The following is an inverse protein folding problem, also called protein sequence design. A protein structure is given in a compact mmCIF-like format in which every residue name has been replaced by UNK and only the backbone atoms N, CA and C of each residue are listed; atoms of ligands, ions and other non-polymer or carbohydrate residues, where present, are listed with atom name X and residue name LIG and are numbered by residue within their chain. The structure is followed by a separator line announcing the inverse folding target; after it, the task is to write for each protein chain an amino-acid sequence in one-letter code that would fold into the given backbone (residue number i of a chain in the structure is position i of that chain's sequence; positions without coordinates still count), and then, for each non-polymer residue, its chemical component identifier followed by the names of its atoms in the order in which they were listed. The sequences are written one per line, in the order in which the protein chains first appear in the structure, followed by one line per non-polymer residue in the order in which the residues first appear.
data_IF_660148996020
#
_entry.id   IF_660148996020
#
_cell.length_a   1.000
_cell.length_b   1.000
_cell.length_c   1.000
_cell.angle_alpha   90.00
_cell.angle_beta   90.00
_cell.angle_gamma   90.00
#
_symmetry.space_group_name_H-M   'P 1'
#
loop_
_entity.id
_entity.type
_entity.pdbx_description
1 polymer ?
#
# COMPACT_ATOMS: atom_id res chain seq x y z
N UNK A 1 24.73 -18.69 2.76
CA UNK A 1 23.95 -18.19 1.82
C UNK A 1 22.67 -18.58 1.88
N UNK A 2 21.50 -17.56 1.93
CA UNK A 2 19.95 -18.05 2.10
C UNK A 2 19.21 -18.16 0.73
N UNK A 3 18.52 -19.35 0.44
CA UNK A 3 18.00 -19.10 -0.89
C UNK A 3 16.28 -18.80 -0.08
N UNK A 4 15.85 -17.40 -1.11
CA UNK A 4 14.71 -16.79 -0.80
C UNK A 4 13.92 -17.03 -1.87
N UNK A 5 12.92 -17.05 -1.70
CA UNK A 5 11.70 -17.58 -3.16
C UNK A 5 10.81 -16.31 -2.49
N UNK A 6 10.43 -15.37 -3.44
CA UNK A 6 9.11 -14.62 -3.23
C UNK A 6 8.38 -15.21 -4.11
N UNK A 7 6.90 -15.46 -3.87
CA UNK A 7 5.50 -15.67 -4.93
C UNK A 7 4.78 -14.29 -4.66
N UNK A 8 5.09 -13.26 -5.88
CA UNK A 8 4.46 -12.19 -6.23
C UNK A 8 2.90 -12.28 -6.49
N UNK A 9 2.01 -11.94 -6.32
CA UNK A 9 0.90 -11.48 -6.44
C UNK A 9 0.81 -11.08 -8.14
N UNK A 10 1.16 -10.52 -8.53
CA UNK A 10 1.88 -9.53 -9.83
C UNK A 10 3.46 -9.20 -9.87
N UNK A 11 3.90 -8.62 -11.30
CA UNK A 11 4.97 -8.40 -11.35
C UNK A 11 5.54 -6.84 -10.09
N UNK A 12 6.38 -6.75 -9.68
CA UNK A 12 6.64 -5.43 -9.10
C UNK A 12 7.02 -4.28 -10.25
N UNK A 13 5.89 -3.46 -10.00
CA UNK A 13 5.81 -2.55 -10.51
C UNK A 13 6.37 -1.32 -9.88
N UNK A 14 7.57 -0.92 -9.72
CA UNK A 14 8.01 0.44 -8.67
C UNK A 14 7.85 2.04 -9.18
N UNK A 15 6.86 2.05 -10.43
CA UNK A 15 7.16 3.07 -10.91
C UNK A 15 5.30 3.98 -10.84
N UNK A 16 4.69 2.25 -10.57
CA UNK A 16 3.20 2.32 -10.64
C UNK A 16 2.25 2.27 -9.44
N UNK A 17 3.01 1.86 -8.42
CA UNK A 17 2.12 1.89 -6.70
C UNK A 17 3.03 1.40 -5.99
N UNK A 18 3.05 1.99 -4.48
CA UNK A 18 4.01 2.13 -3.67
C UNK A 18 4.08 0.25 -3.26
N UNK A 19 3.25 -0.45 -3.43
CA UNK A 19 3.18 -1.56 -3.28
C UNK A 19 4.55 -2.30 -4.11
N UNK A 20 4.35 -1.67 -5.59
CA UNK A 20 5.40 -2.19 -6.33
C UNK A 20 6.76 -1.67 -5.85
N UNK A 21 7.00 -0.57 -5.28
CA UNK A 21 7.53 0.21 -4.47
C UNK A 21 8.47 -0.56 -3.55
N UNK A 22 7.54 -0.88 -2.53
CA UNK A 22 8.10 -2.44 -1.31
C UNK A 22 8.63 -3.70 -1.78
N UNK A 23 7.66 -4.21 -2.63
CA UNK A 23 8.35 -5.45 -3.06
C UNK A 23 9.69 -5.13 -3.14
N UNK A 24 9.90 -4.45 -4.26
CA UNK A 24 11.77 -3.73 -4.90
C UNK A 24 12.18 -4.00 -4.02
N UNK A 25 11.75 -2.64 -2.60
CA UNK A 25 12.74 -3.06 -1.65
C UNK A 25 13.21 -4.14 -0.71
N UNK A 26 11.83 -4.96 -0.63
CA UNK A 26 12.42 -6.04 -0.07
C UNK A 26 13.22 -6.74 -1.16
N UNK A 27 13.39 -7.32 -2.27
CA UNK A 27 14.02 -7.48 -2.79
C UNK A 27 15.54 -7.35 -3.24
N UNK A 28 15.39 -5.93 -3.01
CA UNK A 28 17.08 -5.22 -3.36
C UNK A 28 17.91 -5.54 -1.85
N UNK A 29 16.80 -5.78 -0.66
CA UNK A 29 17.38 -5.58 0.27
C UNK A 29 17.93 -7.47 0.61
N UNK A 30 17.01 -8.33 0.37
CA UNK A 30 17.55 -9.56 0.25
C UNK A 30 18.87 -9.55 -0.71
N UNK A 31 18.78 -9.48 -1.70
CA UNK A 31 20.36 -9.53 -2.78
C UNK A 31 21.30 -8.86 -1.97
N UNK A 32 21.08 -7.33 -1.37
CA UNK A 32 22.02 -6.69 -1.09
C UNK A 32 23.25 -7.28 0.93
N UNK A 33 22.14 -8.47 0.86
CA UNK A 33 22.91 -9.37 2.39
C UNK A 33 23.25 -10.65 1.35
N UNK A 34 23.56 -10.60 0.34
CA UNK A 34 23.97 -11.55 -0.45
C UNK A 34 23.15 -13.24 -0.08
N UNK A 35 21.91 -12.90 -0.18
CA UNK A 35 21.14 -13.88 -0.48
C UNK A 35 20.84 -14.55 -1.65
N UNK A 36 20.18 -15.71 -2.13
CA UNK A 36 19.91 -15.98 -3.12
C UNK A 36 18.32 -16.13 -3.63
N UNK A 37 17.85 -14.86 -4.85
CA UNK A 37 16.65 -14.56 -4.88
C UNK A 37 16.15 -14.88 -5.83
N UNK A 38 14.85 -15.94 -5.60
CA UNK A 38 13.87 -16.51 -7.12
C UNK A 38 12.65 -15.80 -7.07
N UNK A 39 12.23 -14.65 -8.11
CA UNK A 39 10.87 -14.48 -8.38
C UNK A 39 9.81 -15.30 -9.00
N UNK A 40 8.63 -15.82 -8.37
CA UNK A 40 7.89 -16.31 -8.92
C UNK A 40 6.01 -15.76 -9.13
N UNK A 41 6.01 -15.98 -10.40
CA UNK A 41 4.75 -15.20 -10.04
C UNK A 41 3.42 -15.83 -11.54
N UNK A 42 1.98 -16.23 -11.12
CA UNK A 42 0.96 -16.21 -12.20
C UNK A 42 0.66 -15.25 -12.95
N UNK A 43 1.22 -14.10 -12.67
CA UNK A 43 0.70 -13.32 -13.25
C UNK A 43 0.93 -12.96 -15.03
N UNK A 44 0.77 -12.49 -15.83
CA UNK A 44 1.13 -11.94 -17.16
C UNK A 44 2.32 -11.14 -16.90
N UNK A 45 2.86 -10.64 -17.50
CA UNK A 45 3.54 -9.79 -17.85
C UNK A 45 3.30 -8.23 -18.09
N UNK A 46 3.51 -7.61 -17.41
CA UNK A 46 2.77 -5.72 -17.77
C UNK A 46 4.06 -4.78 -18.33
N UNK A 47 3.08 -3.38 -18.73
CA UNK A 47 4.03 -2.76 -19.29
C UNK A 47 5.22 -2.08 -18.58
N UNK A 48 5.20 -1.82 -17.56
CA UNK A 48 5.55 -1.87 -16.11
C UNK A 48 6.20 -1.94 -15.20
N UNK A 49 6.93 -3.20 -15.15
CA UNK A 49 7.39 -4.44 -14.50
C UNK A 49 8.78 -4.23 -14.66
N UNK A 50 9.39 -4.03 -13.03
CA UNK A 50 10.63 -3.60 -13.00
C UNK A 50 11.35 -5.01 -13.85
N UNK A 51 12.46 -4.81 -13.94
CA UNK A 51 13.87 -6.32 -14.80
C UNK A 51 14.41 -6.18 -13.51
N UNK A 52 14.31 -7.48 -12.81
CA UNK A 52 14.77 -8.45 -11.76
C UNK A 52 15.54 -8.73 -12.38
N UNK A 53 16.03 -9.09 -13.39
CA UNK A 53 17.46 -9.54 -13.71
C UNK A 53 18.40 -8.64 -13.72
N UNK A 54 18.33 -7.19 -13.87
CA UNK A 54 19.54 -6.28 -13.21
C UNK A 54 19.73 -6.35 -11.94
N UNK A 55 19.00 -7.06 -11.20
CA UNK A 55 19.59 -7.12 -9.39
C UNK A 55 19.94 -9.02 -9.30
N UNK A 56 19.90 -9.55 -10.09
CA UNK A 56 20.65 -11.02 -10.36
C UNK A 56 19.79 -11.57 -10.03
N UNK A 57 18.24 -11.55 -9.79
CA UNK A 57 17.07 -12.39 -9.83
C UNK A 57 16.92 -12.95 -10.41
N UNK A 58 16.51 -14.83 -10.63
CA UNK A 58 15.86 -15.05 -11.09
C UNK A 58 15.03 -15.23 -11.34
N UNK A 59 13.82 -15.35 -12.79
CA UNK A 59 12.59 -15.12 -12.55
C UNK A 59 11.67 -16.41 -13.29
N UNK A 60 10.58 -17.04 -12.76
CA UNK A 60 10.17 -18.38 -13.03
C UNK A 60 8.61 -17.69 -13.13
N UNK A 61 7.82 -17.81 -14.00
CA UNK A 61 6.27 -18.14 -14.64
C UNK A 61 5.92 -19.85 -14.00
N UNK A 62 4.83 -19.26 -13.07
CA UNK A 62 4.20 -20.72 -12.16
C UNK A 62 2.88 -20.51 -13.08
N UNK A 63 2.00 -21.67 -12.82
CA UNK A 63 0.52 -22.17 -13.14
C UNK A 63 0.02 -22.47 -11.48
N UNK A 64 -1.36 -21.73 -11.67
CA UNK A 64 -1.78 -21.92 -10.62
C UNK A 64 -2.66 -23.04 -10.76
N UNK A 65 -2.64 -24.03 -9.05
CA UNK A 65 -2.97 -24.77 -9.36
C UNK A 65 -2.66 -26.09 -10.12
N UNK A 66 -0.83 -26.05 -10.35
CA UNK A 66 -0.37 -27.38 -11.04
C UNK A 66 0.82 -27.90 -10.27
N UNK A 67 0.94 -29.31 -10.29
CA UNK A 67 1.81 -29.68 -9.75
C UNK A 67 3.39 -29.55 -10.07
N UNK A 68 3.76 -29.05 -11.44
CA UNK A 68 4.68 -28.12 -11.62
C UNK A 68 5.48 -26.98 -10.55
N UNK A 69 4.73 -26.45 -9.78
CA UNK A 69 5.22 -26.09 -9.09
C UNK A 69 6.16 -26.60 -7.56
N UNK A 70 5.49 -27.73 -7.62
CA UNK A 70 6.17 -28.46 -6.33
C UNK A 70 7.56 -28.92 -6.88
N UNK A 71 7.73 -29.40 -7.70
CA UNK A 71 8.70 -29.51 -8.81
C UNK A 71 9.70 -28.71 -8.48
N UNK A 72 9.41 -27.28 -8.89
CA UNK A 72 9.89 -26.44 -9.23
C UNK A 72 10.76 -25.56 -7.85
N UNK A 73 9.69 -25.53 -6.82
CA UNK A 73 10.15 -25.45 -5.36
C UNK A 73 11.09 -26.01 -4.54
N UNK A 74 10.91 -27.39 -5.32
CA UNK A 74 11.56 -28.79 -4.40
C UNK A 74 13.19 -28.80 -5.01
N UNK A 75 13.39 -27.91 -6.54
CA UNK A 75 14.27 -28.16 -6.91
C UNK A 75 15.20 -26.37 -6.47
N UNK A 76 14.29 -25.50 -6.21
CA UNK A 76 15.05 -24.25 -5.47
C UNK A 76 15.56 -24.39 -4.15
N UNK A 77 14.44 -25.30 -3.15
CA UNK A 77 15.30 -25.39 -2.27
C UNK A 77 15.31 -24.37 -1.46
N UNK A 78 14.14 -23.75 -1.24
CA UNK A 78 14.12 -22.23 -0.37
C UNK A 78 14.28 -22.26 1.18
N UNK A 79 14.80 -21.67 1.85
CA UNK A 79 15.35 -21.28 3.04
C UNK A 79 14.05 -20.65 3.75
N UNK A 80 13.71 -19.55 2.95
CA UNK A 80 12.37 -18.59 3.02
C UNK A 80 11.82 -18.41 1.97
N UNK A 81 10.58 -18.61 2.73
CA UNK A 81 9.25 -18.35 1.30
C UNK A 81 8.62 -17.27 1.90
N UNK A 82 8.55 -16.20 0.59
CA UNK A 82 8.09 -14.22 1.01
C UNK A 82 6.63 -14.79 0.04
N UNK A 83 5.39 -14.55 0.70
CA UNK A 83 3.99 -14.59 -0.18
C UNK A 83 3.53 -12.65 -0.21
N UNK A 84 3.73 -12.58 -1.28
CA UNK A 84 2.93 -11.21 -1.71
C UNK A 84 1.44 -11.38 -1.54
N UNK A 85 0.95 -10.76 -0.69
CA UNK A 85 -0.58 -10.59 -0.40
C UNK A 85 -0.92 -12.63 0.06
N UNK A 86 -2.23 -12.05 0.72
CA UNK A 86 -2.95 -13.23 1.70
C UNK A 86 -3.26 -14.11 0.17
N UNK A 87 -3.75 -13.64 -0.82
CA UNK A 87 -3.80 -14.61 -1.76
C UNK A 87 -2.92 -15.23 -2.41
N UNK A 88 -1.64 -15.16 -2.29
CA UNK A 88 -0.47 -16.24 -2.83
C UNK A 88 0.21 -17.17 -1.92
N UNK A 89 -0.55 -16.52 -0.44
CA UNK A 89 -0.30 -17.47 0.83
C UNK A 89 -1.60 -18.86 0.47
N UNK A 90 -2.74 -18.25 0.43
CA UNK A 90 -3.31 -19.20 0.09
C UNK A 90 -3.26 -20.18 -1.08
N UNK A 91 -2.95 -20.14 -2.21
CA UNK A 91 -3.15 -20.75 -3.51
C UNK A 91 -1.57 -21.78 -3.35
N UNK A 92 -0.55 -21.14 -2.57
CA UNK A 92 1.11 -21.62 -2.63
C UNK A 92 1.43 -22.36 -1.22
N UNK A 93 1.00 -21.82 -0.27
CA UNK A 93 1.48 -21.79 1.32
C UNK A 93 1.73 -23.87 1.27
N UNK A 94 0.59 -24.30 1.08
CA UNK A 94 0.17 -25.53 1.39
C UNK A 94 1.12 -26.81 0.82
N UNK A 95 1.66 -26.05 0.02
CA UNK A 95 2.43 -26.75 -1.49
C UNK A 95 4.21 -26.66 -1.19
N UNK A 96 4.34 -25.42 -0.17
CA UNK A 96 5.83 -24.93 -0.20
C UNK A 96 6.00 -25.80 1.41
N UNK A 97 4.65 -26.13 2.34
CA UNK A 97 4.53 -26.47 3.44
C UNK A 97 5.46 -28.68 3.15
N UNK A 98 4.35 -28.68 2.01
CA UNK A 98 4.69 -30.02 2.12
C UNK A 98 6.13 -30.39 1.29
N UNK A 99 6.46 -29.43 0.21
CA UNK A 99 7.87 -29.77 -0.08
C UNK A 99 8.74 -29.36 -0.05
N UNK A 100 8.90 -28.22 1.01
CA UNK A 100 9.70 -27.26 1.76
C UNK A 100 9.29 -26.86 3.33
N UNK A 101 9.30 -27.98 4.23
CA UNK A 101 8.34 -27.84 5.61
C UNK A 101 9.78 -27.05 6.54
N UNK A 102 10.95 -26.66 6.44
CA UNK A 102 11.85 -26.20 6.87
C UNK A 102 11.73 -24.66 7.03
N UNK A 103 11.39 -24.39 5.58
CA UNK A 103 11.25 -22.98 4.96
C UNK A 103 10.26 -21.97 5.99
N UNK A 104 11.35 -21.27 6.29
CA UNK A 104 10.70 -19.99 6.78
C UNK A 104 9.32 -19.37 5.98
N UNK A 105 8.25 -19.79 6.60
CA UNK A 105 7.05 -18.65 5.59
C UNK A 105 6.79 -17.10 6.07
N UNK A 106 7.06 -16.11 5.22
CA UNK A 106 6.71 -14.93 5.28
C UNK A 106 5.33 -14.05 4.44
N UNK A 107 4.46 -13.30 4.88
CA UNK A 107 3.50 -12.86 4.31
C UNK A 107 3.73 -11.75 4.41
N UNK A 108 3.42 -10.87 3.00
CA UNK A 108 3.72 -9.52 2.77
C UNK A 108 2.20 -9.12 2.62
N UNK A 109 1.95 -8.09 3.85
CA UNK A 109 0.17 -8.21 3.20
C UNK A 109 -0.28 -6.82 2.19
N UNK A 110 0.96 -6.05 1.81
CA UNK A 110 0.83 -4.88 1.56
C UNK A 110 -0.16 -4.11 2.18
N UNK A 111 -0.95 -3.98 2.31
CA UNK A 111 -1.68 -3.15 2.98
C UNK A 111 -3.17 -4.31 3.26
N UNK A 112 -3.67 -4.17 4.02
CA UNK A 112 -5.46 -4.90 4.80
C UNK A 112 -6.51 -4.93 3.96
N UNK A 113 -6.68 -5.70 2.50
CA UNK A 113 -7.34 -6.05 1.61
C UNK A 113 -8.31 -6.07 2.19
N UNK A 114 -8.60 -6.72 3.17
CA UNK A 114 -10.43 -6.67 4.61
C UNK A 114 -10.57 -5.63 4.65
N UNK A 115 -9.71 -4.59 5.07
CA UNK A 115 -9.98 -3.70 5.74
C UNK A 115 -10.41 -2.31 4.48
N UNK A 116 -9.87 -2.54 3.96
CA UNK A 116 -10.15 -1.47 2.50
C UNK A 116 -11.35 -1.73 1.79
N UNK A 117 -11.33 -3.40 1.63
CA UNK A 117 -12.86 -3.93 1.24
C UNK A 117 -14.62 -2.98 2.19
N UNK A 118 -14.03 -3.52 3.64
CA UNK A 118 -14.95 -3.38 4.16
C UNK A 118 -15.13 -1.65 4.51
N UNK A 119 -14.34 -0.72 3.74
CA UNK A 119 -14.25 0.72 4.31
C UNK A 119 -15.03 1.10 2.97
N UNK A 120 -15.04 0.79 1.83
CA UNK A 120 -15.30 0.55 0.93
C UNK A 120 -16.83 0.47 0.32
N UNK A 121 -17.19 -0.97 1.15
CA UNK A 121 -18.32 -1.41 1.28
C UNK A 121 -19.46 -0.44 2.24
N UNK A 122 -18.85 0.14 3.30
CA UNK A 122 -19.17 1.24 4.11
C UNK A 122 -19.57 2.32 3.48
N UNK A 123 -18.46 2.91 2.67
CA UNK A 123 -18.76 4.30 2.18
C UNK A 123 -19.56 4.23 0.59
N UNK A 124 -20.33 2.76 0.15
CA UNK A 124 -21.13 2.99 -0.68
C UNK A 124 -22.59 2.87 -0.30
N UNK A 125 -22.41 1.96 1.03
CA UNK A 125 -23.43 2.41 2.00
C UNK A 125 -24.24 3.47 2.87
N UNK A 126 -23.36 4.05 3.45
CA UNK A 126 -23.77 5.08 4.03
C UNK A 126 -22.67 6.09 3.91
N UNK A 127 -21.57 6.34 3.86
CA UNK A 127 -20.47 7.48 2.91
C UNK A 127 -20.08 7.65 3.45
N UNK A 128 -19.52 6.58 4.41
CA UNK A 128 -18.26 7.34 5.69
C UNK A 128 -17.91 5.39 5.77
N UNK A 129 -16.66 5.36 6.11
CA UNK A 129 -15.64 4.32 6.09
C UNK A 129 -15.45 3.79 7.60
N UNK A 130 -15.81 5.06 8.47
CA UNK A 130 -15.77 4.75 9.55
C UNK A 130 -16.92 3.58 10.12
N UNK A 131 -17.67 2.98 9.65
CA UNK A 131 -18.99 2.13 9.50
C UNK A 131 -18.67 0.62 8.87
N UNK A 132 -17.20 0.51 8.62
CA UNK A 132 -16.55 -0.88 8.14
C UNK A 132 -17.08 -1.62 8.84
N UNK A 133 -17.38 -2.98 8.56
CA UNK A 133 -17.41 -4.61 9.09
C UNK A 133 -16.24 -5.04 9.09
N UNK A 134 -15.84 -5.19 9.97
CA UNK A 134 -14.58 -6.28 10.23
C UNK A 134 -14.20 -7.17 10.27
N UNK A 135 -15.64 -8.13 10.71
CA UNK A 135 -16.14 -9.23 10.79
C UNK A 135 -16.63 -10.36 8.63
N UNK A 136 -15.92 -9.80 8.42
CA UNK A 136 -16.09 -10.16 6.57
C UNK A 136 -15.30 -11.65 6.33
N UNK A 137 -16.59 -12.12 5.13
CA UNK A 137 -15.37 -13.71 5.18
C UNK A 137 -14.07 -13.69 4.61
N UNK A 138 -13.71 -11.93 3.81
CA UNK A 138 -12.65 -11.52 3.48
C UNK A 138 -11.36 -11.61 4.47
N UNK A 139 -12.09 -10.36 5.50
CA UNK A 139 -11.34 -10.97 6.64
C UNK A 139 -10.99 -12.79 7.61
N UNK A 140 -11.72 -12.92 7.36
CA UNK A 140 -11.43 -14.38 8.07
C UNK A 140 -10.28 -15.44 6.87
N UNK A 141 -10.70 -14.58 6.11
CA UNK A 141 -9.27 -15.26 4.97
C UNK A 141 -7.88 -14.35 5.09
N UNK A 142 -7.66 -13.53 5.15
CA UNK A 142 -6.67 -12.58 5.14
C UNK A 142 -5.98 -12.62 6.92
N UNK A 143 -7.18 -12.55 7.74
CA UNK A 143 -6.82 -13.08 9.17
C UNK A 143 -5.99 -14.33 9.19
N UNK A 144 -6.68 -15.67 8.62
CA UNK A 144 -6.29 -16.81 8.67
C UNK A 144 -5.15 -17.09 7.91
N UNK A 145 -4.13 -16.20 6.86
CA UNK A 145 -3.27 -16.58 5.97
C UNK A 145 -2.33 -15.81 7.31
N UNK A 146 -2.85 -14.69 7.87
CA UNK A 146 -1.55 -13.76 8.64
C UNK A 146 -1.22 -14.79 9.99
N UNK A 147 -1.76 -15.78 10.46
CA UNK A 147 -1.98 -16.80 11.45
C UNK A 147 -1.52 -17.89 10.95
N UNK A 148 -1.80 -18.20 9.59
CA UNK A 148 -0.59 -19.49 9.29
C UNK A 148 0.54 -18.97 8.73
N UNK A 149 1.34 -18.00 8.83
CA UNK A 149 2.61 -17.14 8.53
C UNK A 149 3.53 -17.63 9.77
N UNK A 150 5.08 -17.79 9.56
CA UNK A 150 5.87 -17.27 10.62
C UNK A 150 6.07 -16.57 10.80
N UNK A 151 6.25 -15.05 9.95
CA UNK A 151 6.33 -14.08 9.83
C UNK A 151 5.54 -13.19 9.31
N UNK A 152 5.03 -11.69 9.65
CA UNK A 152 3.71 -11.30 8.92
C UNK A 152 4.32 -9.39 8.11
N UNK A 153 4.83 -9.10 7.10
CA UNK A 153 5.08 -7.79 6.80
C UNK A 153 3.86 -6.87 6.98
N UNK A 154 4.19 -5.91 7.96
CA UNK A 154 3.13 -4.48 8.09
C UNK A 154 3.99 -3.28 8.06
N UNK A 155 3.02 -2.85 6.71
CA UNK A 155 3.93 -1.52 6.53
C UNK A 155 3.02 0.01 7.16
N UNK A 156 2.13 -0.58 8.30
CA UNK A 156 0.78 0.43 8.91
C UNK A 156 1.50 0.45 10.55
N UNK A 157 1.56 1.06 11.44
CA UNK A 157 1.23 1.00 13.00
C UNK A 157 -0.46 0.87 13.06
N UNK A 158 -1.21 1.53 12.35
CA UNK A 158 -2.51 1.31 12.70
C UNK A 158 -2.79 0.05 12.14
N UNK A 159 -2.23 -0.66 11.43
CA UNK A 159 -2.86 -1.99 10.82
C UNK A 159 -2.06 -3.07 11.59
N UNK A 160 -0.70 -2.77 12.40
CA UNK A 160 -0.21 -3.36 13.39
C UNK A 160 -1.04 -3.55 14.90
N UNK A 161 -1.43 -2.38 15.40
CA UNK A 161 -2.56 -2.00 15.86
C UNK A 161 -4.02 -2.58 16.18
N UNK A 162 -4.69 -2.77 14.95
CA UNK A 162 -5.89 -3.36 14.47
C UNK A 162 -5.94 -4.89 14.59
N UNK A 163 -4.48 -5.10 14.12
CA UNK A 163 -4.59 -6.80 13.96
C UNK A 163 -4.04 -7.38 15.21
N UNK A 164 -3.46 -6.60 16.45
CA UNK A 164 -3.22 -7.39 17.70
C UNK A 164 -4.42 -6.92 18.99
N UNK A 165 -4.76 -5.82 18.96
CA UNK A 165 -6.13 -5.22 19.50
C UNK A 165 -7.54 -5.64 19.41
N UNK A 166 -7.88 -5.61 18.13
CA UNK A 166 -8.98 -6.39 17.34
C UNK A 166 -8.90 -7.91 17.01
N UNK A 167 -7.87 -7.87 16.07
CA UNK A 167 -8.00 -9.64 15.87
C UNK A 167 -7.21 -10.28 16.81
N UNK A 168 -5.99 -9.89 17.71
CA UNK A 168 -5.59 -10.94 18.53
C UNK A 168 -4.51 -11.85 18.00
N UNK A 169 -3.97 -11.00 17.12
CA UNK A 169 -2.37 -12.10 16.08
C UNK A 169 -1.58 -11.45 17.51
N UNK A 170 -0.87 -12.52 17.52
CA UNK A 170 0.25 -12.69 18.33
C UNK A 170 1.45 -11.62 17.59
N UNK A 171 2.05 -10.50 18.53
CA UNK A 171 2.62 -9.64 18.33
C UNK A 171 4.16 -10.62 17.39
N UNK A 172 4.43 -11.89 18.09
CA UNK A 172 5.61 -12.60 17.57
C UNK A 172 5.55 -12.75 16.18
N UNK A 173 4.75 -12.90 15.68
CA UNK A 173 4.02 -13.19 14.51
C UNK A 173 3.80 -11.59 13.29
N UNK A 174 4.32 -10.90 13.94
CA UNK A 174 4.03 -9.35 12.80
C UNK A 174 5.24 -8.62 13.05
N UNK A 175 5.77 -8.20 11.96
CA UNK A 175 6.93 -7.38 11.75
C UNK A 175 6.73 -5.97 11.45
N UNK A 176 7.30 -4.93 11.63
CA UNK A 176 6.74 -3.71 10.95
C UNK A 176 7.76 -3.13 9.87
N UNK A 177 6.99 -3.12 8.86
CA UNK A 177 8.06 -2.94 7.89
C UNK A 177 7.71 -1.61 7.08
N UNK A 178 7.77 -0.38 7.36
CA UNK A 178 7.50 1.01 6.51
C UNK A 178 8.00 0.68 5.24
N UNK A 179 7.20 1.45 4.33
CA UNK A 179 7.56 2.02 3.33
C UNK A 179 9.17 2.82 2.83
N UNK A 180 9.73 2.11 2.12
CA UNK A 180 11.12 2.80 2.11
C UNK A 180 10.77 4.38 1.32
N UNK A 181 11.05 5.46 1.73
CA UNK A 181 11.15 6.66 1.18
C UNK A 181 11.88 7.16 0.36
N UNK A 182 11.97 7.25 -0.97
CA UNK A 182 12.99 7.75 -1.97
C UNK A 182 13.64 8.87 -1.42
N UNK A 183 15.10 9.25 -1.83
CA UNK A 183 15.77 10.49 -1.68
C UNK A 183 15.00 11.56 -1.86
N UNK A 184 15.13 12.63 -1.35
CA UNK A 184 14.93 14.00 -1.49
C UNK A 184 15.22 14.94 -2.79
N UNK A 185 14.57 15.29 -3.58
CA UNK A 185 15.37 16.22 -4.23
C UNK A 185 15.98 17.00 -3.97
N UNK A 186 17.28 17.11 -4.93
CA UNK A 186 18.64 17.88 -4.70
C UNK A 186 17.72 19.83 -4.68
N UNK A 187 16.75 19.79 -5.88
CA UNK A 187 16.08 21.33 -5.83
C UNK A 187 15.13 21.56 -5.37
N UNK A 188 14.95 22.74 -4.75
CA UNK A 188 13.71 22.95 -3.83
C UNK A 188 12.52 24.06 -4.88
N UNK A 189 11.85 23.93 -5.28
CA UNK A 189 11.19 25.17 -5.97
C UNK A 189 10.39 25.80 -4.78
N UNK A 190 10.12 27.02 -5.59
CA UNK A 190 9.32 28.09 -4.71
C UNK A 190 7.98 28.00 -4.62
N UNK A 191 7.36 28.69 -4.19
CA UNK A 191 5.71 28.85 -4.28
C UNK A 191 5.14 29.67 -5.51
N UNK A 192 6.21 30.49 -5.87
CA UNK A 192 5.84 31.37 -7.26
C UNK A 192 5.94 30.46 -8.50
N UNK A 193 7.09 29.54 -8.16
CA UNK A 193 7.52 28.67 -9.36
C UNK A 193 6.80 27.13 -9.84
N UNK A 194 5.28 27.03 -8.79
CA UNK A 194 4.53 26.41 -8.89
C UNK A 194 3.52 26.00 -8.98
N UNK A 195 2.82 25.55 -9.82
CA UNK A 195 1.67 25.55 -10.14
C UNK A 195 1.06 24.59 -10.38
N UNK A 196 -0.48 24.38 -10.40
CA UNK A 196 -1.70 23.68 -10.38
C UNK A 196 -1.90 22.65 -9.47
N UNK A 197 -2.87 22.06 -9.17
CA UNK A 197 -3.13 21.02 -8.06
C UNK A 197 -2.75 19.70 -9.16
N UNK A 198 -2.43 19.11 -8.15
CA UNK A 198 -1.99 17.09 -8.80
C UNK A 198 -2.16 16.01 -8.05
N UNK A 199 -3.24 15.28 -8.81
CA UNK A 199 -3.50 14.12 -8.33
C UNK A 199 -3.06 13.22 -8.97
N UNK A 200 -2.64 12.00 -7.91
CA UNK A 200 -1.65 10.78 -8.96
C UNK A 200 -2.04 9.44 -8.22
N UNK A 201 -2.08 8.46 -8.90
CA UNK A 201 -2.57 6.99 -8.34
C UNK A 201 -2.73 5.86 -9.27
N UNK A 202 -2.51 4.87 -9.33
CA UNK A 202 -2.65 3.88 -10.17
C UNK A 202 -4.60 3.96 -10.65
N UNK A 203 -5.05 3.74 -11.55
CA UNK A 203 -6.47 3.47 -11.51
C UNK A 203 -7.15 2.25 -11.70
N UNK A 204 -6.50 1.32 -11.49
CA UNK A 204 -6.74 -0.06 -11.14
C UNK A 204 -7.12 0.25 -9.45
N UNK A 205 -6.80 0.80 -8.62
CA UNK A 205 -6.95 0.63 -7.22
C UNK A 205 -8.06 1.90 -7.35
N UNK A 206 -8.99 1.03 -6.38
CA UNK A 206 -10.61 1.17 -5.90
C UNK A 206 -10.20 2.48 -5.31
N UNK A 207 -9.76 3.07 -4.39
CA UNK A 207 -9.63 4.29 -3.92
C UNK A 207 -9.21 5.47 -4.30
N UNK A 208 -8.34 5.24 -5.56
CA UNK A 208 -8.01 6.53 -6.52
C UNK A 208 -8.96 6.61 -7.34
N UNK A 209 -9.59 5.44 -7.95
CA UNK A 209 -10.24 5.97 -9.16
C UNK A 209 -11.58 6.69 -8.00
N UNK A 210 -12.21 6.38 -7.37
CA UNK A 210 -13.09 6.89 -6.29
C UNK A 210 -12.77 8.11 -6.24
N UNK A 211 -11.35 8.88 -5.89
CA UNK A 211 -11.09 10.01 -5.23
C UNK A 211 -10.96 10.82 -6.62
N UNK A 212 -10.71 10.09 -7.99
CA UNK A 212 -10.60 10.65 -9.45
C UNK A 212 -12.28 11.52 -9.48
N UNK A 213 -13.58 10.63 -9.08
CA UNK A 213 -14.71 10.42 -9.62
C UNK A 213 -15.30 11.57 -8.56
N UNK A 214 -14.92 11.47 -7.31
CA UNK A 214 -15.58 12.56 -6.44
C UNK A 214 -14.68 14.01 -6.55
N UNK A 215 -13.41 13.71 -6.83
CA UNK A 215 -12.81 15.04 -7.46
C UNK A 215 -13.65 15.78 -8.72
N UNK A 216 -14.09 15.14 -9.45
CA UNK A 216 -14.49 15.62 -10.80
C UNK A 216 -16.14 16.04 -10.92
N UNK A 217 -17.04 15.18 -10.01
CA UNK A 217 -18.22 15.46 -9.87
C UNK A 217 -18.35 16.39 -8.60
N UNK A 218 -17.79 16.56 -7.68
CA UNK A 218 -18.33 17.37 -6.27
C UNK A 218 -17.09 18.39 -6.45
N UNK A 219 -15.92 18.27 -5.73
CA UNK A 219 -14.91 19.07 -4.93
C UNK A 219 -14.65 20.48 -6.47
N UNK A 220 -14.03 19.66 -7.77
CA UNK A 220 -12.91 20.21 -8.43
C UNK A 220 -14.04 21.53 -8.92
N UNK A 221 -15.71 21.26 -9.71
CA UNK A 221 -15.87 22.14 -9.73
C UNK A 221 -16.34 23.89 -8.99
N UNK A 222 -16.62 22.89 -7.24
CA UNK A 222 -16.27 24.70 -6.95
C UNK A 222 -14.94 24.86 -6.40
N UNK A 223 -13.96 24.29 -6.42
CA UNK A 223 -12.51 24.75 -6.43
C UNK A 223 -12.48 26.03 -7.69
N UNK A 224 -12.80 25.14 -9.08
CA UNK A 224 -12.76 26.10 -10.23
C UNK A 224 -13.47 27.36 -10.35
N UNK A 225 -14.41 27.36 -9.53
CA UNK A 225 -15.50 28.50 -9.26
C UNK A 225 -14.77 29.69 -8.23
N UNK A 226 -13.90 29.16 -7.24
CA UNK A 226 -13.00 29.98 -6.82
C UNK A 226 -11.65 30.26 -6.94
N UNK A 227 -11.12 29.51 -8.28
CA UNK A 227 -9.93 29.77 -8.70
C UNK A 227 -10.07 29.31 -10.34
N UNK A 228 -10.64 30.44 -10.64
CA UNK A 228 -10.88 30.22 -12.46
C UNK A 228 -9.81 29.87 -13.36
N UNK A 229 -8.40 30.42 -12.84
CA UNK A 229 -7.25 29.63 -13.83
C UNK A 229 -6.93 28.49 -12.83
N UNK A 230 -7.03 27.64 -12.56
CA UNK A 230 -6.38 26.90 -11.76
C UNK A 230 -6.84 25.54 -12.36
N UNK A 231 -5.67 24.85 -12.69
CA UNK A 231 -5.53 23.22 -13.25
C UNK A 231 -5.66 22.03 -12.41
N UNK A 232 -6.12 21.28 -12.44
CA UNK A 232 -5.66 19.92 -12.29
C UNK A 232 -5.51 19.15 -12.86
N UNK A 233 -4.36 18.51 -12.48
CA UNK A 233 -3.65 17.15 -13.16
C UNK A 233 -3.80 16.15 -12.75
N UNK A 234 -4.43 14.93 -13.24
CA UNK A 234 -4.26 13.29 -13.11
C UNK A 234 -3.68 12.67 -13.75
N UNK A 235 -2.97 12.00 -12.56
CA UNK A 235 -2.22 11.05 -13.05
C UNK A 235 -2.15 9.91 -12.41
N UNK A 236 -1.36 8.85 -13.85
CA UNK A 236 -1.79 7.48 -13.00
C UNK A 236 -1.27 6.46 -13.83
N UNK A 237 -1.36 5.21 -13.76
CA UNK A 237 -0.87 4.31 -14.87
C UNK A 237 -2.17 3.41 -15.14
N UNK A 238 -2.56 2.96 -15.97
CA UNK A 238 -3.51 1.86 -16.71
C UNK A 238 -4.72 2.86 -16.63
N UNK A 239 -4.50 4.06 -17.45
CA UNK A 239 -5.94 4.87 -17.32
C UNK A 239 -6.91 4.44 -18.24
N UNK A 240 -8.21 3.59 -17.68
CA UNK A 240 -9.64 3.10 -18.36
C UNK A 240 -10.20 4.28 -19.76
N UNK A 241 -11.02 4.50 -20.37
CA UNK A 241 -11.37 4.81 -21.15
C UNK A 241 -12.10 6.34 -20.43
N UNK A 242 -12.92 5.12 -19.28
CA UNK A 242 -14.28 6.26 -18.73
C UNK A 242 -13.10 7.00 -17.93
N UNK A 243 -11.75 6.90 -17.86
CA UNK A 243 -11.09 8.08 -17.24
C UNK A 243 -10.46 9.16 -17.56
N UNK A 244 -10.38 8.81 -19.75
CA UNK A 244 -10.01 9.98 -20.81
C UNK A 244 -10.79 10.80 -21.01
N UNK A 245 -12.10 10.17 -20.53
CA UNK A 245 -13.33 10.47 -20.85
C UNK A 245 -13.64 12.16 -20.25
N UNK A 246 -13.16 11.63 -18.74
CA UNK A 246 -13.02 12.65 -17.45
C UNK A 246 -12.32 13.74 -17.83
N UNK A 247 -11.60 14.13 -19.07
CA UNK A 247 -10.94 14.75 -19.64
C UNK A 247 -11.49 16.14 -19.63
N UNK A 248 -11.43 17.34 -19.50
CA UNK A 248 -11.75 18.65 -20.11
C UNK A 248 -11.05 19.58 -19.83
N UNK A 249 -10.36 20.64 -20.62
CA UNK A 249 -9.83 22.14 -20.89
C UNK A 249 -10.12 22.96 -20.35
N UNK A 250 -11.42 22.53 -20.86
CA UNK A 250 -12.16 24.08 -20.52
C UNK A 250 -12.62 24.36 -19.07
N UNK A 251 -12.58 23.40 -18.12
CA UNK A 251 -12.87 22.97 -16.89
C UNK A 251 -11.37 22.87 -15.86
N UNK A 252 -10.37 23.21 -17.12
CA UNK A 252 -9.02 22.58 -16.04
C UNK A 252 -8.88 21.54 -15.12
N UNK A 253 -9.59 20.46 -15.64
CA UNK A 253 -9.58 18.91 -15.87
C UNK A 253 -8.95 18.18 -16.38
N UNK A 254 -7.41 18.02 -16.44
CA UNK A 254 -6.46 17.02 -17.33
C UNK A 254 -6.21 16.27 -16.85
N UNK A 255 -6.46 14.92 -17.93
CA UNK A 255 -6.22 13.80 -17.32
C UNK A 255 -5.00 13.35 -18.11
N UNK A 256 -3.80 13.22 -17.87
CA UNK A 256 -2.38 13.30 -18.54
C UNK A 256 -2.01 11.76 -18.35
N UNK A 257 -3.00 11.17 -17.87
CA UNK A 257 -2.21 9.01 -17.73
C UNK A 257 -1.21 9.25 -17.41
N UNK A 258 -0.01 8.27 -17.40
CA UNK A 258 0.85 7.74 -17.29
C UNK A 258 2.53 8.74 -16.94
N UNK A 259 2.95 8.98 -15.51
CA UNK A 259 4.08 9.37 -14.92
C UNK A 259 5.26 8.87 -14.87
N UNK A 260 6.26 9.46 -15.93
CA UNK A 260 7.48 9.31 -16.06
C UNK A 260 8.57 9.47 -14.76
N UNK A 261 8.66 10.37 -14.43
CA UNK A 261 9.18 11.63 -13.13
C UNK A 261 8.13 11.69 -12.78
N UNK A 262 7.29 10.99 -11.21
CA UNK A 262 6.15 11.69 -10.07
C UNK A 262 7.34 12.42 -9.52
N UNK A 263 8.37 12.67 -9.08
CA UNK A 263 9.09 13.46 -8.45
C UNK A 263 9.38 14.74 -9.19
N UNK A 264 9.93 15.23 -10.43
CA UNK A 264 9.64 16.14 -10.91
C UNK A 264 8.11 16.98 -11.26
N UNK A 265 7.27 16.11 -11.42
CA UNK A 265 5.76 16.33 -11.38
C UNK A 265 5.43 16.91 -10.26
N UNK A 266 5.57 16.53 -9.16
CA UNK A 266 5.15 16.60 -7.83
C UNK A 266 6.01 17.81 -7.16
N UNK A 267 7.48 18.22 -7.22
CA UNK A 267 7.78 19.36 -7.49
C UNK A 267 7.59 20.17 -7.64
N UNK A 268 7.03 20.21 -9.45
CA UNK A 268 6.45 21.40 -10.09
C UNK A 268 4.65 21.86 -9.29
N UNK A 269 4.21 20.65 -9.16
CA UNK A 269 2.57 21.17 -8.33
C UNK A 269 2.45 21.95 -6.72
N UNK A 270 1.76 22.91 -7.26
CA UNK A 270 1.85 23.86 -6.24
C UNK A 270 0.91 23.03 -4.67
N UNK A 271 -0.18 22.36 -5.07
CA UNK A 271 -1.07 21.52 -3.91
C UNK A 271 -1.24 19.91 -4.54
N UNK A 272 -0.79 18.99 -3.79
CA UNK A 272 -1.52 18.00 -3.87
C UNK A 272 -2.25 17.15 -3.48
N UNK A 273 -4.00 17.07 -4.31
CA UNK A 273 -5.26 16.71 -3.72
C UNK A 273 -5.52 15.20 -3.83
N UNK A 274 -5.88 15.18 -2.61
CA UNK A 274 -6.12 13.39 -2.27
C UNK A 274 -7.28 13.20 -1.36
N UNK A 275 -8.47 13.09 -1.84
CA UNK A 275 -9.92 12.99 -1.19
C UNK A 275 -9.98 11.86 -1.32
N UNK A 276 -9.29 10.94 -0.48
CA UNK A 276 -9.75 9.42 -0.28
C UNK A 276 -10.64 9.06 0.89
N UNK A 277 -11.94 8.61 0.42
CA UNK A 277 -12.60 8.54 1.16
C UNK A 277 -12.93 7.22 1.97
N UNK A 278 -11.76 5.92 1.34
CA UNK A 278 -11.89 4.43 2.13
C UNK A 278 -10.17 4.22 1.33
N UNK A 279 -9.68 3.64 2.09
CA UNK A 279 -8.28 2.77 1.46
C UNK A 279 -7.63 1.91 3.04
N UNK A 280 -6.69 1.37 2.36
CA UNK A 280 -5.83 0.53 3.93
C UNK A 280 -4.07 1.10 3.53
N UNK A 281 -3.48 0.96 4.71
CA UNK A 281 -2.19 1.08 4.76
C UNK A 281 -1.41 2.46 4.40
N UNK A 282 -0.68 2.79 3.78
CA UNK A 282 0.33 3.81 3.68
C UNK A 282 0.15 4.22 2.08
N UNK A 283 -0.52 5.02 2.03
CA UNK A 283 -0.13 6.34 0.85
C UNK A 283 1.20 6.82 0.31
N UNK A 284 1.55 6.24 -0.12
CA UNK A 284 2.79 6.30 -0.67
C UNK A 284 3.06 8.04 -1.66
N UNK A 285 1.80 8.52 -2.21
CA UNK A 285 1.66 9.45 -3.00
C UNK A 285 2.09 10.95 -2.16
N UNK A 286 1.29 10.41 -0.67
CA UNK A 286 1.39 11.63 0.72
C UNK A 286 2.86 11.86 0.38
N UNK A 287 3.69 10.60 0.66
CA UNK A 287 5.00 10.91 1.29
C UNK A 287 6.09 11.10 0.21
N UNK A 288 5.57 11.05 -1.27
CA UNK A 288 6.13 11.59 -2.28
C UNK A 288 5.95 12.73 -2.24
N UNK A 289 4.96 13.86 -1.79
CA UNK A 289 4.30 14.88 -1.78
C UNK A 289 5.08 15.46 -1.02
N UNK A 290 5.24 15.06 0.30
CA UNK A 290 6.41 15.68 1.37
C UNK A 290 8.00 15.41 1.12
N UNK A 291 8.46 14.27 0.64
CA UNK A 291 9.55 14.46 0.16
C UNK A 291 10.05 15.73 -1.35
N UNK A 292 9.14 15.84 -1.76
CA UNK A 292 9.08 17.22 -2.40
C UNK A 292 8.80 18.66 -2.20
N UNK A 293 9.09 18.64 -0.83
CA UNK A 293 7.85 19.74 -0.36
C UNK A 293 6.37 20.27 -0.92
N UNK A 294 5.74 19.11 -1.12
CA UNK A 294 4.51 19.53 -1.65
C UNK A 294 3.86 19.92 -0.24
N UNK A 295 2.85 20.72 -0.38
CA UNK A 295 1.62 20.70 0.47
C UNK A 295 0.62 19.88 0.25
N UNK A 296 -0.70 18.42 0.87
CA UNK A 296 -1.36 18.38 0.76
C UNK A 296 -2.40 18.68 1.13
N UNK A 297 -3.36 18.05 1.02
CA UNK A 297 -5.42 18.23 1.41
C UNK A 297 -5.32 16.68 1.07
N UNK A 298 -5.99 16.02 2.03
CA UNK A 298 -6.12 14.73 2.16
C UNK A 298 -7.51 14.32 3.41
N UNK A 299 -7.71 13.29 3.37
CA UNK A 299 -8.68 13.19 4.53
C UNK A 299 -8.01 11.93 5.62
N UNK A 300 -9.02 11.74 6.98
CA UNK A 300 -8.27 10.85 7.91
C UNK A 300 -7.88 9.38 7.46
N UNK A 301 -8.58 8.96 6.26
CA UNK A 301 -7.96 7.96 5.61
C UNK A 301 -6.61 7.86 5.14
N UNK A 302 -6.20 9.10 4.58
CA UNK A 302 -5.13 9.70 3.80
C UNK A 302 -4.02 9.47 4.65
N UNK A 303 -4.38 10.25 6.01
CA UNK A 303 -3.06 9.91 6.49
C UNK A 303 -2.57 9.16 7.85
N UNK A 304 -3.94 7.88 7.91
CA UNK A 304 -3.76 6.97 8.76
C UNK A 304 -2.06 6.08 8.69
N UNK A 305 -1.59 6.17 9.73
CA UNK A 305 -0.28 5.10 9.82
C UNK A 305 1.08 5.69 9.35
N UNK A 306 0.64 7.29 9.12
CA UNK A 306 1.73 8.61 8.45
C UNK A 306 2.14 9.16 9.83
N UNK A 307 0.85 9.64 10.42
CA UNK A 307 0.67 10.47 11.55
C UNK A 307 0.21 9.50 12.42
N UNK A 308 0.43 9.28 13.81
CA UNK A 308 0.11 8.52 15.32
C UNK A 308 -1.72 9.02 15.43
N UNK A 309 -2.55 8.75 15.31
CA UNK A 309 -3.64 9.19 16.63
C UNK A 309 -3.09 9.40 17.75
N UNK A 310 -3.59 10.61 18.92
CA UNK A 310 -3.42 10.33 20.09
C UNK A 310 -4.28 9.42 20.94
N UNK A 311 -4.12 8.57 21.91
CA UNK A 311 -4.81 7.80 22.37
C UNK A 311 -5.93 8.39 23.54
N UNK A 312 -5.90 9.82 23.47
CA UNK A 312 -6.74 10.52 24.32
C UNK A 312 -7.84 11.75 23.69
N UNK A 313 -7.90 11.23 22.42
CA UNK A 313 -8.77 12.16 21.75
C UNK A 313 -9.87 11.52 21.30
N UNK A 314 -11.43 11.00 22.31
CA UNK A 314 -12.91 10.82 22.11
C UNK A 314 -13.74 11.45 21.02
N UNK A 315 -12.83 13.25 21.05
CA UNK A 315 -13.87 14.07 20.30
C UNK A 315 -12.36 15.03 19.66
N UNK A 316 -13.00 15.68 18.39
CA UNK A 316 -12.31 16.83 18.05
C UNK A 316 -10.69 16.92 17.86
N UNK A 317 -10.05 16.76 16.98
CA UNK A 317 -8.92 17.35 16.03
C UNK A 317 -8.62 18.89 16.71
N UNK A 318 -7.70 19.24 17.33
CA UNK A 318 -6.90 19.86 17.48
C UNK A 318 -4.92 20.02 17.27
N UNK A 319 -4.64 19.09 17.68
CA UNK A 319 -3.15 18.69 18.18
C UNK A 319 -2.23 18.25 17.10
N UNK A 320 -2.82 16.90 16.16
CA UNK A 320 -1.87 16.14 15.57
C UNK A 320 -2.23 16.54 14.39
N UNK A 321 -2.80 16.85 13.76
CA UNK A 321 -3.23 17.55 12.47
C UNK A 321 -2.28 18.84 12.05
N UNK A 322 -1.47 19.63 13.41
CA UNK A 322 -0.87 20.80 13.20
C UNK A 322 0.48 20.22 12.90
N UNK A 323 0.93 18.78 13.06
CA UNK A 323 1.80 18.45 11.94
C UNK A 323 1.50 17.95 10.96
N UNK A 324 0.53 17.80 10.52
CA UNK A 324 0.14 17.62 8.81
C UNK A 324 0.66 18.63 7.58
N UNK A 325 1.86 18.26 6.61
CA UNK A 325 1.83 19.34 5.50
C UNK A 325 0.94 19.80 4.77
N UNK A 326 -0.43 20.85 5.15
CA UNK A 326 -1.50 20.87 4.34
C UNK A 326 -2.55 21.03 5.36
N UNK A 327 -3.35 20.45 4.99
CA UNK A 327 -5.10 20.20 5.41
C UNK A 327 -5.36 18.36 5.20
N UNK A 328 -6.11 18.15 6.67
CA UNK A 328 -6.43 17.10 6.76
C UNK A 328 -8.44 16.98 7.05
N UNK A 329 -8.98 16.56 6.14
CA UNK A 329 -10.46 16.69 5.59
C UNK A 329 -11.41 16.06 6.25
N UNK A 330 -12.41 15.63 6.73
CA UNK A 330 -13.37 14.55 7.13
C UNK A 330 -13.20 13.58 5.82
N UNK A 331 -13.64 12.45 6.12
CA UNK A 331 -14.04 11.45 4.89
C UNK A 331 -15.47 11.32 4.60
N UNK A 332 -16.50 12.14 5.17
CA UNK A 332 -17.66 11.82 4.51
C UNK A 332 -17.78 13.27 3.81
N UNK A 333 -16.97 13.45 2.73
CA UNK A 333 -17.02 14.57 1.06
C UNK A 333 -18.43 14.53 0.95
N UNK A 334 -19.32 14.04 1.69
CA UNK A 334 -20.57 14.15 0.48
C UNK A 334 -21.47 15.07 0.97
N UNK A 335 -21.28 15.49 2.30
CA UNK A 335 -21.66 16.00 3.01
C UNK A 335 -21.38 17.81 2.72
N UNK A 336 -22.22 19.31 2.36
CA UNK A 336 -21.72 20.16 1.50
C UNK A 336 -20.85 20.81 2.50
N UNK A 337 -21.70 20.91 4.00
CA UNK A 337 -20.32 21.51 5.00
C UNK A 337 -18.61 21.08 4.48
N UNK A 338 -18.53 19.99 4.43
CA UNK A 338 -17.60 19.08 4.27
C UNK A 338 -16.94 19.37 2.44
N UNK A 339 -17.60 19.61 2.10
CA UNK A 339 -17.12 19.52 0.71
C UNK A 339 -16.78 20.88 0.93
N UNK A 340 -17.75 22.20 1.08
CA UNK A 340 -17.18 23.62 1.48
C UNK A 340 -15.77 23.74 2.20
N UNK A 341 -15.31 23.03 3.31
CA UNK A 341 -14.06 22.69 4.07
C UNK A 341 -13.26 22.28 3.34
N UNK A 342 -13.24 21.48 2.35
CA UNK A 342 -12.48 20.91 1.98
C UNK A 342 -12.15 21.70 0.40
N UNK A 343 -12.90 22.88 0.11
CA UNK A 343 -13.10 24.35 -1.17
C UNK A 343 -11.88 25.01 -0.30
N UNK A 344 -11.94 25.30 1.03
CA UNK A 344 -11.53 26.68 1.79
C UNK A 344 -10.15 26.27 1.89
N UNK A 345 -9.83 25.10 2.25
CA UNK A 345 -8.45 24.53 2.68
C UNK A 345 -7.54 24.28 1.01
N UNK A 346 -8.57 24.06 0.57
CA UNK A 346 -7.52 23.84 -0.78
C UNK A 346 -7.40 25.09 -1.52
N UNK A 347 -8.61 26.05 -1.69
CA UNK A 347 -8.07 27.48 -2.39
C UNK A 347 -7.19 28.25 -1.42
N UNK A 348 -6.91 28.02 0.18
CA UNK A 348 -6.24 28.61 1.04
C UNK A 348 -4.23 27.83 0.87
N UNK A 349 -4.84 26.72 0.62
CA UNK A 349 -2.97 26.14 0.24
C UNK A 349 -2.55 26.71 -0.85
N UNK A 350 -3.64 27.11 -1.84
CA UNK A 350 -3.64 27.73 -3.33
C UNK A 350 -3.08 29.03 -3.46
N UNK A 351 -3.31 29.46 -3.01
CA UNK A 351 -3.16 31.22 -2.97
C UNK A 351 -2.56 31.83 -1.73
N UNK A 352 -2.51 31.50 -0.47
CA UNK A 352 -1.73 32.48 0.62
C UNK A 352 -0.07 31.59 0.69
N UNK A 353 0.65 32.56 0.38
CA UNK A 353 1.94 31.75 0.53
C UNK A 353 2.50 31.78 1.83
N UNK A 354 2.09 32.14 2.72
CA UNK A 354 2.56 31.84 3.73
C UNK A 354 2.22 30.78 4.96
N UNK A 355 0.85 30.59 4.29
CA UNK A 355 0.23 28.73 4.28
C UNK A 355 0.75 27.60 4.12
N UNK A 356 0.93 28.26 2.90
CA UNK A 356 1.88 26.96 2.09
C UNK A 356 3.16 26.65 2.23
N UNK A 357 3.99 27.75 2.55
CA UNK A 357 5.52 28.40 3.08
C UNK A 357 5.21 26.72 4.73
N UNK A 358 4.35 27.57 5.40
CA UNK A 358 4.20 26.67 6.33
C UNK A 358 4.20 25.44 6.38
N UNK A 359 3.38 25.02 5.51
CA UNK A 359 3.18 23.52 4.65
C UNK A 359 3.65 23.00 4.27
N UNK A 360 5.05 23.52 3.45
CA UNK A 360 6.02 23.10 2.50
C UNK A 360 7.29 22.34 3.65
N UNK A 361 7.07 24.01 4.50
CA UNK A 361 8.56 23.42 5.88
C UNK A 361 7.86 22.12 6.73
N UNK A 362 6.94 21.72 6.87
CA UNK A 362 6.23 20.97 8.30
C UNK A 362 6.24 19.46 7.02
N UNK A 363 6.27 19.35 5.45
CA UNK A 363 6.56 18.26 5.02
C UNK A 363 7.89 17.55 5.47
N UNK A 364 8.61 18.31 5.32
CA UNK A 364 9.70 17.47 5.85
C UNK A 364 10.23 16.96 7.40
N UNK A 365 9.57 17.79 8.15
CA UNK A 365 9.34 17.58 9.70
C UNK A 365 8.76 16.12 9.63
N UNK A 366 7.50 16.27 9.48
CA UNK A 366 6.50 15.03 9.34
C UNK A 366 7.20 13.53 8.42
N UNK A 367 8.12 13.89 7.32
CA UNK A 367 8.92 12.83 6.64
C UNK A 367 9.88 12.39 7.28
N UNK A 368 10.60 13.13 8.27
CA UNK A 368 12.03 12.48 8.79
C UNK A 368 11.05 12.22 10.52
N UNK A 369 10.12 12.02 10.70
CA UNK A 369 9.34 11.41 11.65
C UNK A 369 8.36 10.14 11.22
N UNK A 370 8.09 9.86 10.32
CA UNK A 370 7.76 8.85 9.75
C UNK A 370 8.94 7.99 9.11
N UNK A 371 9.74 8.50 8.82
CA UNK A 371 11.69 7.70 8.48
C UNK A 371 11.66 7.39 9.56
N UNK A 372 12.08 7.86 10.68
CA UNK A 372 12.29 7.86 12.16
C UNK A 372 12.12 6.10 12.45
N UNK A 373 10.44 6.05 12.05
CA UNK A 373 10.16 4.81 12.52
C UNK A 373 10.25 3.58 12.15
N UNK A 374 11.90 3.12 12.58
CA UNK A 374 12.26 1.73 11.98
C UNK A 374 12.43 0.91 12.74
N UNK A 375 12.00 -0.55 12.75
CA UNK A 375 11.68 -1.27 13.48
C UNK A 375 13.37 -1.61 14.02
N UNK A 376 13.61 -2.14 15.60
CA UNK A 376 14.88 -2.36 16.36
C UNK A 376 15.80 -3.03 15.74
N UNK A 377 15.16 -4.47 14.60
CA UNK A 377 15.96 -5.70 14.18
C UNK A 377 15.76 -5.27 12.68
N UNK A 378 16.46 -5.02 11.54
CA UNK A 378 16.45 -5.33 10.26
C UNK A 378 15.88 -6.07 10.17
N UNK A 379 14.93 -6.34 8.75
CA UNK A 379 13.78 -7.64 8.24
C UNK A 379 14.82 -8.72 7.50
N UNK A 380 16.09 -8.12 7.37
CA UNK A 380 16.90 -9.75 6.74
C UNK A 380 17.61 -10.24 8.05
N UNK A 381 18.10 -9.28 9.35
CA UNK A 381 18.31 -10.19 10.73
C UNK A 381 17.32 -10.68 11.41
N UNK A 382 16.29 -10.30 11.14
CA UNK A 382 14.65 -11.15 11.86
C UNK A 382 14.36 -12.37 10.84
N UNK A 383 14.72 -12.23 9.83
CA UNK A 383 14.65 -13.28 8.56
C UNK A 383 16.02 -14.69 8.96
N UNK A 384 17.21 -14.01 9.48
CA UNK A 384 18.23 -14.74 9.59
C UNK A 384 18.23 -15.78 11.42
N UNK A 385 17.43 -14.92 12.15
CA UNK A 385 17.41 -14.76 13.80
C UNK A 385 15.79 -16.24 13.14
N UNK A 386 14.89 -15.73 12.62
CA UNK A 386 13.87 -17.11 12.89
C UNK A 386 14.38 -18.30 12.11
N UNK A 387 15.12 -18.21 10.53
CA UNK A 387 15.43 -19.24 10.01
C UNK A 387 16.31 -19.84 11.30
N UNK A 388 17.12 -19.86 11.74
CA UNK A 388 17.51 -20.66 13.09
C UNK A 388 17.06 -20.84 13.97
N UNK A 389 15.96 -20.15 14.38
CA UNK A 389 15.25 -20.81 15.73
C UNK A 389 13.21 -21.03 15.12
N UNK A 390 13.20 -21.22 13.83
CA UNK A 390 12.20 -21.75 13.36
C UNK A 390 11.27 -22.68 14.14
N UNK A 391 11.72 -23.88 14.45
CA UNK A 391 11.32 -24.86 15.56
C UNK A 391 10.54 -24.08 16.77
N UNK A 392 11.58 -23.72 17.52
CA UNK A 392 11.15 -23.05 18.58
C UNK A 392 10.37 -21.80 18.35
N UNK A 393 10.26 -21.31 17.33
CA UNK A 393 9.33 -20.62 17.46
C UNK A 393 7.75 -20.59 16.59
N UNK A 394 7.55 -21.93 16.13
CA UNK A 394 6.60 -22.05 15.35
C UNK A 394 5.69 -22.87 16.69
N UNK A 395 6.65 -23.49 17.53
CA UNK A 395 5.81 -24.43 18.80
C UNK A 395 4.92 -23.11 20.27
N UNK A 396 5.73 -21.63 19.81
CA UNK A 396 4.73 -20.95 20.20
C UNK A 396 3.36 -20.33 19.77
N UNK A 397 3.75 -20.90 18.27
CA UNK A 397 2.22 -20.38 17.61
C UNK A 397 1.06 -21.62 17.55
N UNK A 398 0.20 -21.98 18.40
CA UNK A 398 -0.84 -22.38 18.97
C UNK A 398 -1.43 -22.36 17.57
N UNK A 399 -2.22 -20.94 17.62
CA UNK A 399 -3.35 -21.05 16.41
C UNK A 399 -2.71 -21.47 14.68
N UNK A 400 -1.29 -21.10 14.64
CA UNK A 400 -0.91 -21.60 13.38
C UNK A 400 -0.71 -22.78 13.33
N UNK A 401 -0.36 -24.06 14.32
CA UNK A 401 -0.89 -25.59 13.97
C UNK A 401 -2.01 -25.84 14.07
N UNK A 402 -2.97 -25.29 14.70
CA UNK A 402 -4.48 -25.36 14.54
C UNK A 402 -5.22 -24.97 13.06
N UNK A 403 -4.93 -23.99 12.22
CA UNK A 403 -4.74 -24.05 11.20
C UNK A 403 -4.99 -24.36 10.51
N UNK A 404 -3.36 -25.13 10.30
CA UNK A 404 -2.45 -25.85 9.48
C UNK A 404 -3.38 -27.53 9.40
N UNK A 405 -3.78 -27.55 10.88
CA UNK A 405 -4.60 -29.07 10.77
C UNK A 405 -6.00 -29.02 9.81
N UNK A 406 -6.57 -28.01 9.80
CA UNK A 406 -7.87 -27.77 9.86
C UNK A 406 -8.47 -27.32 8.51
N UNK A 407 -8.11 -26.56 7.88
CA UNK A 407 -7.98 -25.41 6.71
C UNK A 407 -6.95 -25.86 5.12
N UNK A 408 -6.28 -26.71 5.60
CA UNK A 408 -5.85 -26.76 3.94
C UNK A 408 -5.73 -27.96 3.64
N UNK A 409 -6.84 -29.22 4.24
CA UNK A 409 -7.01 -30.29 3.33
C UNK A 409 -8.06 -29.64 2.16
N UNK A 410 -9.04 -28.60 2.66
CA UNK A 410 -9.96 -28.13 1.67
C UNK A 410 -9.53 -27.24 0.27
N UNK A 411 -8.45 -26.54 0.57
CA UNK A 411 -7.83 -26.15 -0.53
C UNK A 411 -7.15 -27.02 -1.42
N UNK A 412 -5.94 -27.62 -0.84
CA UNK A 412 -5.34 -28.56 -1.12
C UNK A 412 -5.97 -30.09 -2.19
N UNK A 413 -7.42 -30.63 -1.65
CA UNK A 413 -8.09 -31.27 -2.86
C UNK A 413 -8.99 -30.45 -3.69
N UNK A 414 -9.04 -29.30 -3.73
CA UNK A 414 -9.89 -28.57 -4.35
C UNK A 414 -8.65 -27.76 -5.86
N UNK A 415 -7.83 -27.71 -5.43
CA UNK A 415 -6.48 -27.59 -6.21
C UNK A 415 -6.06 -28.85 -6.94
N UNK A 416 -6.01 -30.04 -6.20
CA UNK A 416 -5.90 -31.35 -6.92
C UNK A 416 -6.92 -31.63 -7.63
N UNK A 417 -8.23 -31.69 -7.34
CA UNK A 417 -9.26 -31.52 -8.12
C UNK A 417 -9.32 -31.07 -9.55
N UNK A 418 -9.24 -29.45 -9.53
CA UNK A 418 -8.94 -28.77 -10.55
C UNK A 418 -8.24 -28.96 -11.44
N UNK A 419 -6.37 -29.50 -10.89
CA UNK A 419 -5.63 -29.93 -11.98
C UNK A 419 -5.89 -31.46 -12.34
N UNK A 420 -6.87 -32.56 -12.14
CA UNK A 420 -7.11 -33.65 -12.25
C UNK A 420 -8.39 -33.24 -13.60
N UNK A 421 -9.16 -32.37 -13.30
CA UNK A 421 -10.32 -31.83 -14.50
C UNK A 421 -9.50 -31.46 -15.35
N UNK A 422 -8.35 -30.72 -15.67
CA UNK A 422 -7.74 -29.80 -16.74
C UNK A 422 -6.63 -30.96 -17.54
N UNK A 423 -6.62 -32.08 -16.88
CA UNK A 423 -5.78 -33.41 -17.77
C UNK A 423 -6.75 -33.93 -18.60
#
# INVERSE_FOLDING_TARGET
MLNVVIIGYVWPEPNSSAAGQNMQSIITRCVSYNFNVSFLTAASESEHKADLSTLGVDTYSVALNCSSFNTLIEKLKPDVVIFDRYMTEEQFSWRVRESCPNAVRILNTEDMHSLRQARHDAVKRCGDAKYAALNSELAQREIAAILRSDLTLIISEFEMALLTEHYGVPKSQLYYHPLVVGPTPSYSTTFEERAHFIHIGNFRHAPNWDAVLHLKQALWPAIKKALPDAELHIYGAYPPKKATQLHNDKQGFLVKGWAEDVTSLMASAKVLIAPLRFGAGIKGKLLDAMRCSTPSITTWVGVEGIISKSKNESTECSSQTDLWPGAVCSTDITKPEVIQDYVNQAVSLYTNKDVWEFASLQAKKTLDIFSAKQPDISLTDKIISLKNEIDGHRKTLFMQSLLWHQTLNASKYMSQWIEAKNK
#
